data_IF_093506932701
#
_entry.id   IF_093506932701
#
_cell.length_a   1.000
_cell.length_b   1.000
_cell.length_c   1.000
_cell.angle_alpha   90.00
_cell.angle_beta   90.00
_cell.angle_gamma   90.00
#
_symmetry.space_group_name_H-M   'P 1'
#
loop_
_entity.id
_entity.type
_entity.pdbx_description
1 polymer ?
#
# COMPACT_ATOMS: atom_id res chain seq x y z
N UNK A 1 -11.56 -3.92 -11.69
CA UNK A 1 -10.05 -3.83 -11.24
C UNK A 1 -9.47 -2.20 -11.13
N UNK A 2 -9.08 -2.00 -9.92
CA UNK A 2 -8.63 -0.62 -10.23
C UNK A 2 -6.83 -0.93 -9.47
N UNK A 3 -5.67 -0.58 -10.34
CA UNK A 3 -4.51 -0.89 -9.91
C UNK A 3 -3.68 -0.03 -9.37
N UNK A 4 -2.69 -0.09 -8.14
CA UNK A 4 -2.51 1.04 -7.11
C UNK A 4 -1.02 1.28 -7.11
N UNK A 5 -0.58 2.04 -7.86
CA UNK A 5 1.28 2.11 -7.38
C UNK A 5 1.42 3.54 -6.67
N UNK A 6 2.41 3.29 -5.88
CA UNK A 6 2.52 4.71 -4.59
C UNK A 6 4.43 4.76 -4.97
N UNK A 7 4.66 6.28 -4.93
CA UNK A 7 6.08 6.86 -5.21
C UNK A 7 6.41 7.54 -4.18
N UNK A 8 7.47 7.29 -3.19
CA UNK A 8 7.63 8.38 -2.05
C UNK A 8 7.96 10.08 -2.55
N UNK A 9 7.39 10.86 -2.43
CA UNK A 9 7.91 12.13 -2.43
C UNK A 9 9.12 12.49 -1.51
N UNK A 10 8.18 12.92 -0.42
CA UNK A 10 8.84 13.04 1.05
C UNK A 10 8.14 12.62 2.08
N UNK A 11 9.64 12.79 3.15
CA UNK A 11 8.72 11.87 4.54
C UNK A 11 9.66 12.95 5.29
N UNK A 12 8.72 13.42 6.40
CA UNK A 12 9.28 14.01 7.46
C UNK A 12 8.68 14.24 8.84
N UNK A 13 9.34 13.56 10.22
CA UNK A 13 9.40 12.91 10.96
C UNK A 13 8.13 12.07 11.30
N UNK A 14 6.56 11.96 10.92
CA UNK A 14 5.69 11.10 11.01
C UNK A 14 4.70 11.03 10.21
N UNK A 15 4.81 12.33 9.24
CA UNK A 15 4.02 12.54 7.56
C UNK A 15 4.97 12.20 6.72
N UNK A 16 4.09 11.16 5.36
CA UNK A 16 4.84 10.58 4.13
C UNK A 16 3.76 11.08 3.44
N UNK A 17 4.29 12.12 2.17
CA UNK A 17 3.96 12.30 1.25
C UNK A 17 3.78 11.51 0.25
N UNK A 18 3.26 10.97 -1.31
CA UNK A 18 3.23 10.06 -1.92
C UNK A 18 2.45 10.29 -2.88
N UNK A 19 2.95 10.13 -4.58
CA UNK A 19 2.53 9.85 -5.77
C UNK A 19 1.28 8.56 -5.48
N UNK A 20 0.21 8.72 -5.41
CA UNK A 20 -0.28 7.32 -5.82
C UNK A 20 -1.47 7.44 -7.20
N UNK A 21 -0.95 6.06 -8.42
CA UNK A 21 -1.52 5.94 -9.35
C UNK A 21 -2.11 4.92 -10.00
N UNK A 22 -2.67 5.22 -11.00
CA UNK A 22 -3.34 3.75 -11.15
C UNK A 22 -3.98 4.11 -12.40
N UNK A 23 -3.92 2.96 -13.66
CA UNK A 23 -4.51 3.06 -14.85
C UNK A 23 -5.97 2.69 -14.91
N UNK A 24 -6.77 3.04 -15.61
CA UNK A 24 -7.86 3.50 -15.76
C UNK A 24 -8.08 3.37 -17.74
N UNK A 25 -8.00 2.07 -17.81
CA UNK A 25 -8.35 1.75 -19.53
C UNK A 25 -7.17 2.21 -19.97
N UNK A 26 -7.10 3.42 -20.91
CA UNK A 26 -5.62 3.77 -21.65
C UNK A 26 -5.18 5.11 -20.78
N UNK A 27 -5.60 5.31 -20.21
CA UNK A 27 -5.73 6.48 -19.17
C UNK A 27 -5.12 5.79 -17.93
N UNK A 28 -3.50 6.90 -17.65
CA UNK A 28 -3.35 7.03 -16.28
C UNK A 28 -3.57 8.23 -15.22
N UNK A 29 -3.70 7.83 -13.96
CA UNK A 29 -4.53 9.05 -13.24
C UNK A 29 -3.33 8.87 -12.01
N UNK A 30 -2.75 10.32 -11.64
CA UNK A 30 -2.50 10.52 -10.60
C UNK A 30 -2.82 11.47 -9.86
N UNK A 31 -2.54 11.33 -8.57
CA UNK A 31 -2.62 11.84 -7.31
C UNK A 31 -1.93 12.08 -6.25
N UNK A 32 -1.81 12.91 -5.69
CA UNK A 32 -1.10 13.46 -4.35
C UNK A 32 -1.78 12.75 -3.67
N UNK A 33 -1.18 11.93 -2.49
CA UNK A 33 -2.03 11.42 -1.15
C UNK A 33 -0.65 11.81 0.11
N UNK A 34 -1.56 12.59 1.20
CA UNK A 34 -0.45 12.41 2.34
C UNK A 34 -0.67 11.03 3.28
N UNK A 35 -0.06 10.51 4.08
CA UNK A 35 -0.13 9.53 4.69
C UNK A 35 0.53 9.91 6.64
N UNK A 36 -0.06 10.09 7.54
CA UNK A 36 -0.07 9.50 9.03
C UNK A 36 0.58 8.58 9.44
N UNK A 37 2.15 8.57 10.28
CA UNK A 37 2.39 7.01 10.50
C UNK A 37 2.21 7.49 11.85
N UNK A 38 2.14 6.21 12.65
CA UNK A 38 1.41 6.67 14.10
C UNK A 38 1.72 4.81 14.66
N UNK A 39 1.62 4.69 16.20
CA UNK A 39 1.19 3.05 16.58
C UNK A 39 0.42 3.34 17.07
N UNK A 40 -0.73 2.47 17.02
CA UNK A 40 -1.98 2.27 17.68
C UNK A 40 -1.57 0.43 18.30
N UNK A 41 -1.67 0.99 19.62
CA UNK A 41 -1.57 0.06 20.90
C UNK A 41 -0.54 -0.88 20.63
N UNK A 42 0.70 -0.33 19.96
CA UNK A 42 2.09 -0.87 19.86
C UNK A 42 2.31 -1.52 18.20
N UNK A 43 1.26 -1.24 17.72
CA UNK A 43 1.23 -2.02 15.87
C UNK A 43 1.56 -0.62 15.20
N UNK A 44 2.26 -0.69 14.33
CA UNK A 44 2.79 0.40 13.27
C UNK A 44 1.53 0.52 12.26
N UNK A 45 1.07 1.46 12.79
CA UNK A 45 -0.16 2.07 11.73
C UNK A 45 0.11 2.82 10.58
N UNK A 46 -0.56 3.25 9.67
CA UNK A 46 -0.64 4.42 8.57
C UNK A 46 -1.98 5.27 8.39
N UNK A 47 -2.08 6.34 8.81
CA UNK A 47 -3.32 6.47 7.97
C UNK A 47 -3.25 7.55 6.58
N UNK A 48 -3.95 7.00 5.20
CA UNK A 48 -4.00 7.70 4.48
C UNK A 48 -5.15 9.06 4.47
N UNK A 49 -4.61 10.49 4.12
CA UNK A 49 -6.03 11.24 4.93
C UNK A 49 -6.71 11.57 3.37
N UNK A 50 -8.18 11.43 3.52
CA UNK A 50 -8.78 11.84 2.62
C UNK A 50 -8.63 13.54 1.82
N UNK A 51 -8.02 14.08 2.42
CA UNK A 51 -7.84 15.41 2.36
C UNK A 51 -6.08 16.02 2.91
N UNK A 52 -5.28 16.56 2.32
CA UNK A 52 -3.88 16.26 3.11
C UNK A 52 -4.08 17.58 4.36
N UNK A 53 -5.13 18.55 4.43
CA UNK A 53 -5.48 19.24 5.14
C UNK A 53 -6.34 19.05 6.17
N UNK A 54 -6.96 17.88 6.13
CA UNK A 54 -7.98 17.35 7.22
C UNK A 54 -7.95 16.03 8.15
N UNK A 55 -6.28 16.73 9.42
CA UNK A 55 -5.92 15.09 10.15
C UNK A 55 -7.04 14.73 10.57
N UNK A 56 -6.65 13.32 11.25
CA UNK A 56 -7.46 12.93 11.84
C UNK A 56 -8.53 11.74 10.86
N UNK A 57 -9.03 12.44 9.75
CA UNK A 57 -9.98 11.34 8.88
C UNK A 57 -9.14 10.86 7.71
N UNK A 58 -9.72 9.78 7.48
CA UNK A 58 -8.87 8.73 6.41
C UNK A 58 -9.06 7.05 7.04
N UNK A 59 -8.63 6.57 5.65
CA UNK A 59 -8.54 5.44 5.97
C UNK A 59 -7.13 4.70 6.34
N UNK A 60 -7.55 3.54 7.52
CA UNK A 60 -6.60 3.55 8.21
C UNK A 60 -6.00 2.26 7.86
N UNK A 61 -4.71 2.03 8.14
CA UNK A 61 -3.78 0.88 7.60
C UNK A 61 -3.25 0.13 8.76
N UNK A 62 -3.13 -1.21 9.06
CA UNK A 62 -2.20 -1.44 10.07
C UNK A 62 -1.41 -2.39 9.46
N UNK A 63 0.07 -2.31 10.12
CA UNK A 63 0.99 -3.58 9.57
C UNK A 63 0.65 -4.20 10.35
N UNK A 64 0.47 -5.71 9.74
CA UNK A 64 0.69 -6.85 10.09
C UNK A 64 1.63 -7.44 9.57
N UNK A 65 2.53 -7.54 8.48
CA UNK A 65 3.47 -8.15 8.35
C UNK A 65 4.50 -7.37 7.04
N UNK A 66 5.65 -7.07 8.18
CA UNK A 66 7.14 -6.56 6.97
C UNK A 66 8.43 -7.67 6.80
N UNK A 67 8.19 -8.02 4.81
CA UNK A 67 9.63 -8.77 4.44
C UNK A 67 10.48 -7.65 4.66
N UNK A 68 11.76 -7.83 4.89
CA UNK A 68 12.80 -7.01 4.85
C UNK A 68 13.70 -7.57 2.97
N UNK A 69 13.62 -8.75 3.24
CA UNK A 69 13.84 -9.38 1.87
C UNK A 69 13.15 -9.04 0.42
N UNK A 70 12.15 -9.40 0.42
CA UNK A 70 10.98 -9.21 -0.65
C UNK A 70 10.69 -7.72 -0.64
N UNK A 71 11.19 -6.98 0.53
CA UNK A 71 10.91 -5.44 0.19
C UNK A 71 9.50 -5.44 0.31
N UNK A 72 8.10 -6.27 1.04
CA UNK A 72 6.82 -6.18 1.31
C UNK A 72 6.28 -5.56 2.43
N UNK A 73 4.58 -5.04 2.31
CA UNK A 73 4.39 -5.56 3.83
C UNK A 73 2.34 -5.34 3.46
N UNK A 74 2.22 -5.96 4.21
CA UNK A 74 0.82 -6.57 4.43
C UNK A 74 0.26 -5.65 5.25
N UNK A 75 -1.00 -4.81 5.16
CA UNK A 75 -1.80 -4.16 6.00
C UNK A 75 -3.12 -4.75 6.32
N UNK A 76 -3.87 -4.47 7.06
CA UNK A 76 -5.23 -4.66 7.40
C UNK A 76 -5.81 -3.11 7.38
N UNK A 77 -7.01 -3.11 6.85
CA UNK A 77 -7.79 -2.06 6.25
C UNK A 77 -9.00 -2.04 7.37
N UNK A 78 -9.88 -0.65 7.41
CA UNK A 78 -11.41 -1.37 8.60
C UNK A 78 -11.72 -1.58 7.49
N UNK A 79 -12.52 -2.49 7.55
CA UNK A 79 -13.93 -3.52 7.10
C UNK A 79 -12.98 -4.83 6.43
N UNK A 80 -12.53 -5.48 7.42
CA UNK A 80 -11.73 -6.68 6.55
C UNK A 80 -10.91 -6.82 5.06
N UNK A 81 -10.77 -5.24 4.74
CA UNK A 81 -10.04 -5.75 3.63
C UNK A 81 -8.48 -5.55 3.44
N UNK A 82 -7.92 -6.69 3.36
CA UNK A 82 -6.30 -6.71 3.17
C UNK A 82 -5.35 -6.25 2.03
N UNK A 83 -4.13 -5.40 2.38
CA UNK A 83 -3.94 -4.91 1.21
C UNK A 83 -2.08 -5.57 1.39
N UNK A 84 -1.74 -6.28 0.06
CA UNK A 84 -0.44 -6.21 -0.03
C UNK A 84 0.65 -5.38 -1.04
N UNK A 85 1.63 -4.77 -0.47
CA UNK A 85 2.26 -3.66 -1.11
C UNK A 85 4.01 -4.39 -1.18
N UNK A 86 4.08 -4.57 -2.58
CA UNK A 86 5.37 -5.02 -3.39
C UNK A 86 6.21 -3.59 -4.01
N UNK A 87 7.74 -3.62 -3.20
CA UNK A 87 8.49 -2.81 -4.19
C UNK A 87 8.39 -3.37 -6.09
N UNK A 88 8.76 -2.26 -6.88
CA UNK A 88 7.97 -2.83 -8.00
C UNK A 88 9.09 -3.72 -8.33
N UNK A 89 10.65 -3.42 -7.95
CA UNK A 89 12.08 -4.77 -8.17
C UNK A 89 11.53 -6.02 -7.38
N UNK A 90 10.83 -6.05 -6.82
CA UNK A 90 10.35 -7.25 -6.59
C UNK A 90 9.03 -8.06 -6.89
N UNK A 91 8.10 -7.70 -7.76
CA UNK A 91 6.51 -8.03 -7.91
C UNK A 91 6.89 -9.86 -8.26
N UNK A 92 7.85 -9.92 -9.35
CA UNK A 92 8.13 -11.48 -9.55
C UNK A 92 8.82 -11.95 -8.69
N UNK A 93 9.27 -11.73 -7.32
CA UNK A 93 10.00 -12.55 -6.37
C UNK A 93 9.34 -12.06 -5.27
N UNK A 94 7.88 -12.07 -4.95
CA UNK A 94 7.75 -12.01 -3.58
C UNK A 94 7.14 -13.36 -2.69
N UNK A 95 7.44 -14.43 -2.70
CA UNK A 95 6.88 -15.78 -2.93
C UNK A 95 6.42 -15.94 -0.86
N UNK A 96 7.27 -15.21 -0.01
CA UNK A 96 6.71 -15.31 1.17
C UNK A 96 5.86 -14.27 1.75
N UNK A 97 5.61 -12.87 1.23
CA UNK A 97 4.30 -12.28 1.13
C UNK A 97 3.51 -12.83 0.68
N UNK A 98 3.12 -13.37 -0.74
CA UNK A 98 2.08 -14.02 -1.21
C UNK A 98 1.65 -15.19 0.12
N UNK A 99 2.28 -16.23 0.16
CA UNK A 99 2.23 -17.31 1.22
C UNK A 99 1.97 -16.87 2.36
N UNK A 100 2.24 -15.05 3.16
CA UNK A 100 1.64 -14.59 4.18
C UNK A 100 -0.06 -14.10 4.04
N UNK A 101 0.19 -13.47 2.90
CA UNK A 101 -1.33 -13.00 2.33
C UNK A 101 -2.39 -13.97 2.27
N UNK A 102 -1.85 -14.99 1.65
CA UNK A 102 -3.19 -15.96 1.63
C UNK A 102 -3.67 -16.69 2.86
N UNK A 103 -2.30 -16.70 4.02
CA UNK A 103 -2.47 -17.35 5.13
C UNK A 103 -3.74 -16.33 5.71
N UNK A 104 -3.22 -14.91 5.97
CA UNK A 104 -4.07 -14.06 6.59
C UNK A 104 -5.20 -13.19 6.36
N UNK A 105 -5.45 -13.30 4.61
CA UNK A 105 -6.49 -12.41 4.07
C UNK A 105 -7.45 -13.52 3.47
N UNK A 106 -7.16 -14.74 3.16
CA UNK A 106 -8.17 -15.48 2.46
C UNK A 106 -7.71 -15.13 0.92
N UNK A 107 -9.22 -15.28 -0.24
CA UNK A 107 -8.91 -15.18 -1.45
C UNK A 107 -8.21 -13.86 -1.66
N UNK A 108 -6.95 -13.75 -2.68
CA UNK A 108 -7.05 -12.68 -3.35
C UNK A 108 -7.26 -12.34 -4.91
N UNK A 109 -7.25 -10.96 -5.21
CA UNK A 109 -6.96 -10.72 -6.77
C UNK A 109 -5.84 -10.00 -7.21
N UNK A 110 -4.88 -10.12 -7.73
CA UNK A 110 -4.06 -9.36 -8.55
C UNK A 110 -4.35 -8.45 -8.97
N UNK A 111 -3.94 -6.87 -7.87
CA UNK A 111 -4.09 -5.26 -8.36
C UNK A 111 -2.58 -5.08 -9.34
N UNK A 112 -1.75 -5.89 -9.35
CA UNK A 112 -0.93 -5.21 -10.34
C UNK A 112 -0.54 -6.58 -10.74
N UNK A 113 -0.11 -6.18 -12.27
CA UNK A 113 0.08 -7.05 -13.51
C UNK A 113 1.05 -6.77 -13.82
N UNK A 114 2.50 -8.11 -14.40
CA UNK A 114 3.41 -7.58 -14.62
C UNK A 114 3.60 -6.93 -15.90
N UNK A 115 2.22 -6.63 -16.71
CA UNK A 115 2.12 -5.54 -17.71
C UNK A 115 2.28 -4.25 -17.18
N UNK A 116 2.19 -3.97 -16.28
CA UNK A 116 2.69 -2.61 -15.86
C UNK A 116 4.15 -2.42 -15.36
N UNK A 117 5.12 -3.71 -15.52
CA UNK A 117 6.35 -2.93 -15.02
C UNK A 117 7.08 -2.47 -16.34
N UNK A 118 6.31 -3.44 -17.78
CA UNK A 118 7.07 -2.66 -19.13
C UNK A 118 5.92 -1.82 -19.51
N UNK A 119 6.96 -0.82 -19.35
CA UNK A 119 6.97 0.32 -20.55
C UNK A 119 8.57 0.42 -21.48
#
# INVERSE_FOLDING_TARGET
NRLLSLEKENLTNTTYDFWNWYRKGPQTKYYNERAELFNESRTPAMRILDHPSRPGKGQKYLMRYWNKTETCALFFLSGENCKQYIWRKNVENATMCDAVFDKLCGRSYPVFLTSCIRK
#
